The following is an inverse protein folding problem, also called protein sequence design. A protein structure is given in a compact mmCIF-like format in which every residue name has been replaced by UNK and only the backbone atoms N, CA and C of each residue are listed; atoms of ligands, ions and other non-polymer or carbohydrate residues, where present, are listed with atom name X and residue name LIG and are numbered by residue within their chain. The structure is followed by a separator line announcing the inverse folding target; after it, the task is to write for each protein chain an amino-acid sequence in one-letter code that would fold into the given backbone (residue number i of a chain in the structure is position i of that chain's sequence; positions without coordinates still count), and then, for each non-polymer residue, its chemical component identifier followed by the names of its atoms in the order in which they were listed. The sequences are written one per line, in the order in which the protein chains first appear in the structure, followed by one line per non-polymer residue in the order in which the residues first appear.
data_IF_141952451202
#
_entry.id   IF_141952451202
#
_cell.length_a   1.000
_cell.length_b   1.000
_cell.length_c   1.000
_cell.angle_alpha   90.00
_cell.angle_beta   90.00
_cell.angle_gamma   90.00
#
_symmetry.space_group_name_H-M   'P 1'
#
loop_
_entity.id
_entity.type
_entity.pdbx_description
1 polymer ?
#
# COMPACT_ATOMS: atom_id res chain seq x y z
N UNK A 1 70.92 -49.20 -48.77
CA UNK A 1 70.94 -48.45 -47.92
C UNK A 1 69.51 -48.14 -47.33
N UNK A 2 68.64 -48.08 -46.29
CA UNK A 2 67.81 -47.90 -45.40
C UNK A 2 66.50 -48.58 -46.08
N UNK A 3 65.96 -49.64 -45.24
CA UNK A 3 64.56 -50.13 -44.65
C UNK A 3 63.67 -48.67 -44.09
N UNK A 4 62.59 -48.64 -44.52
CA UNK A 4 61.58 -47.84 -44.12
C UNK A 4 60.34 -48.17 -43.31
N UNK A 5 60.68 -48.49 -41.63
CA UNK A 5 59.66 -49.05 -41.43
C UNK A 5 58.63 -47.98 -40.43
N UNK A 6 57.43 -48.05 -41.23
CA UNK A 6 56.00 -47.77 -40.37
C UNK A 6 54.58 -48.57 -40.75
N UNK A 7 54.13 -49.30 -40.02
CA UNK A 7 52.44 -49.48 -39.91
C UNK A 7 52.08 -49.65 -38.36
N UNK A 8 53.13 -50.01 -37.68
CA UNK A 8 52.94 -50.02 -36.18
C UNK A 8 52.14 -49.30 -35.27
N UNK A 9 52.34 -47.78 -35.39
CA UNK A 9 51.83 -46.99 -34.34
C UNK A 9 49.85 -47.12 -34.74
N UNK A 10 49.69 -46.78 -35.80
CA UNK A 10 48.10 -46.87 -36.44
C UNK A 10 46.95 -47.76 -35.57
N UNK A 11 47.61 -49.17 -35.67
CA UNK A 11 46.53 -49.70 -35.24
C UNK A 11 46.38 -49.91 -33.85
N UNK A 12 47.28 -49.31 -32.19
CA UNK A 12 47.01 -49.36 -31.46
C UNK A 12 46.28 -48.06 -31.23
N UNK A 13 46.14 -47.28 -31.28
CA UNK A 13 45.41 -45.75 -31.83
C UNK A 13 44.10 -46.33 -31.79
N UNK A 14 43.51 -46.94 -32.99
CA UNK A 14 42.72 -47.19 -33.12
C UNK A 14 41.82 -48.52 -32.49
N UNK A 15 42.17 -49.28 -31.39
CA UNK A 15 41.80 -50.24 -30.41
C UNK A 15 41.34 -49.07 -29.23
N UNK A 16 42.27 -48.43 -28.58
CA UNK A 16 42.38 -47.35 -27.93
C UNK A 16 40.95 -46.66 -27.93
N UNK A 17 40.66 -46.31 -28.98
CA UNK A 17 39.16 -45.67 -29.14
C UNK A 17 38.10 -46.22 -29.20
N UNK A 18 37.96 -47.12 -29.49
CA UNK A 18 36.63 -47.99 -29.41
C UNK A 18 36.20 -48.34 -28.06
N UNK A 19 37.57 -48.42 -26.97
CA UNK A 19 37.37 -49.27 -25.43
C UNK A 19 37.16 -47.63 -25.44
N UNK A 20 37.43 -46.33 -25.62
CA UNK A 20 37.18 -45.51 -24.53
C UNK A 20 35.41 -44.96 -24.95
N UNK A 21 35.23 -44.92 -26.02
CA UNK A 21 33.99 -44.83 -26.93
C UNK A 21 32.66 -45.79 -25.92
N UNK A 22 33.36 -47.09 -25.98
CA UNK A 22 32.35 -47.73 -25.21
C UNK A 22 32.09 -47.40 -23.23
N UNK A 23 33.01 -46.95 -23.20
CA UNK A 23 33.41 -46.89 -21.78
C UNK A 23 31.94 -45.21 -21.64
N UNK A 24 32.39 -44.10 -22.06
CA UNK A 24 31.97 -43.17 -22.70
C UNK A 24 29.96 -43.05 -22.62
N UNK A 25 29.91 -44.57 -23.71
CA UNK A 25 28.13 -44.65 -23.84
C UNK A 25 27.58 -45.07 -22.59
N UNK A 26 28.79 -45.99 -22.18
CA UNK A 26 27.83 -46.89 -20.79
C UNK A 26 28.12 -45.72 -19.82
N UNK A 27 28.66 -44.55 -19.14
CA UNK A 27 28.38 -43.59 -18.39
C UNK A 27 27.48 -42.81 -18.96
N UNK A 28 27.19 -42.32 -19.89
CA UNK A 28 26.07 -41.47 -20.27
C UNK A 28 24.81 -42.63 -20.14
N UNK A 29 24.91 -43.57 -20.25
CA UNK A 29 23.54 -44.59 -20.06
C UNK A 29 23.16 -44.50 -18.66
N UNK A 30 24.26 -45.05 -17.75
CA UNK A 30 23.98 -44.72 -16.30
C UNK A 30 23.97 -43.59 -15.97
N UNK A 31 24.51 -42.54 -16.44
CA UNK A 31 23.75 -40.95 -16.11
C UNK A 31 22.31 -40.93 -16.03
N UNK A 32 21.27 -41.44 -17.62
CA UNK A 32 20.23 -41.31 -17.59
C UNK A 32 19.38 -42.50 -16.92
N UNK A 33 19.88 -43.32 -16.37
CA UNK A 33 19.01 -44.31 -15.29
C UNK A 33 18.80 -43.62 -14.12
N UNK A 34 20.08 -42.58 -13.70
CA UNK A 34 20.38 -42.01 -12.32
C UNK A 34 19.63 -40.56 -12.09
N UNK A 35 19.78 -40.17 -13.58
CA UNK A 35 18.32 -38.88 -13.74
C UNK A 35 16.94 -39.30 -13.86
N UNK A 36 16.63 -40.26 -14.67
CA UNK A 36 15.18 -41.27 -14.40
C UNK A 36 14.54 -41.57 -13.21
N UNK A 37 15.37 -41.88 -12.34
CA UNK A 37 14.96 -42.53 -10.93
C UNK A 37 15.08 -41.32 -9.75
N UNK A 38 15.91 -40.34 -9.66
CA UNK A 38 16.02 -39.22 -9.26
C UNK A 38 14.63 -38.01 -9.42
N UNK A 39 14.05 -38.36 -10.71
CA UNK A 39 12.68 -37.30 -11.35
C UNK A 39 11.68 -38.20 -10.57
N UNK A 40 11.87 -39.47 -10.75
CA UNK A 40 10.67 -40.20 -10.54
C UNK A 40 10.09 -40.12 -8.98
N UNK A 41 11.40 -40.38 -8.43
CA UNK A 41 11.60 -40.00 -6.72
C UNK A 41 10.84 -38.75 -6.42
N UNK A 42 11.01 -37.65 -6.44
CA UNK A 42 10.65 -36.43 -6.43
C UNK A 42 9.47 -36.24 -6.63
N UNK A 43 9.16 -36.73 -8.21
CA UNK A 43 7.78 -36.70 -8.39
C UNK A 43 7.10 -37.73 -7.72
N UNK A 44 6.97 -38.92 -6.91
CA UNK A 44 6.36 -39.80 -6.03
C UNK A 44 6.01 -38.56 -4.45
N UNK A 45 7.16 -38.36 -4.05
CA UNK A 45 7.19 -37.41 -2.80
C UNK A 45 6.28 -36.55 -3.12
N UNK A 46 6.61 -35.38 -4.20
CA UNK A 46 5.37 -34.54 -4.50
C UNK A 46 4.37 -34.95 -4.85
N UNK A 47 3.85 -35.97 -5.01
CA UNK A 47 2.72 -36.40 -5.30
C UNK A 47 1.71 -36.56 -3.96
N UNK A 48 2.86 -37.77 -2.50
CA UNK A 48 2.36 -37.69 -1.37
C UNK A 48 2.11 -36.72 -0.55
N UNK A 49 2.82 -35.79 -0.54
CA UNK A 49 3.09 -34.67 0.19
C UNK A 49 1.55 -33.66 -0.38
N UNK A 50 1.42 -33.60 -1.75
CA UNK A 50 0.15 -33.00 -2.41
C UNK A 50 -1.35 -33.78 -1.35
N UNK A 51 -1.45 -34.84 -1.69
CA UNK A 51 -2.23 -36.16 -0.86
C UNK A 51 -2.34 -35.33 0.72
N UNK A 52 -1.73 -35.22 1.33
CA UNK A 52 -1.70 -35.28 2.40
C UNK A 52 -2.51 -34.01 2.90
N UNK A 53 -1.68 -32.81 1.99
CA UNK A 53 -1.69 -31.48 2.44
C UNK A 53 -3.72 -31.16 2.44
N UNK A 54 -4.22 -32.18 0.71
CA UNK A 54 -5.66 -31.89 0.39
C UNK A 54 -6.27 -32.67 1.33
N UNK A 55 -5.92 -34.12 2.25
CA UNK A 55 -6.58 -34.86 3.08
C UNK A 55 -6.65 -34.13 4.35
N UNK A 56 -5.92 -32.89 4.81
CA UNK A 56 -5.56 -32.57 6.05
C UNK A 56 -6.40 -31.02 5.44
N UNK A 57 -6.48 -30.45 4.55
CA UNK A 57 -7.39 -29.31 4.43
C UNK A 57 -9.05 -30.11 4.12
N UNK A 58 -9.28 -31.20 3.96
CA UNK A 58 -10.39 -31.54 4.02
C UNK A 58 -11.02 -31.50 5.41
N UNK A 59 -9.97 -32.43 6.08
CA UNK A 59 -10.60 -32.59 7.55
C UNK A 59 -10.74 -31.25 8.41
N UNK A 60 -9.58 -30.16 8.19
CA UNK A 60 -10.01 -28.70 8.74
C UNK A 60 -11.33 -27.60 8.23
N UNK A 61 -11.88 -28.40 6.84
CA UNK A 61 -12.86 -27.62 6.55
C UNK A 61 -14.02 -28.25 7.05
N UNK A 62 -14.11 -29.41 7.44
CA UNK A 62 -14.83 -30.23 7.91
C UNK A 62 -15.22 -30.07 9.82
N UNK A 63 -14.07 -29.96 10.01
CA UNK A 63 -13.90 -28.96 11.71
C UNK A 63 -14.58 -27.71 11.81
N UNK A 64 -14.08 -27.08 10.74
CA UNK A 64 -14.78 -25.76 10.79
C UNK A 64 -16.15 -25.58 10.09
N UNK A 65 -17.09 -26.96 9.49
CA UNK A 65 -18.46 -26.70 9.34
C UNK A 65 -18.79 -27.08 10.26
N UNK A 66 -18.58 -27.91 11.40
CA UNK A 66 -19.08 -28.48 12.52
C UNK A 66 -19.01 -27.29 13.51
N UNK A 67 -18.30 -26.12 13.57
CA UNK A 67 -17.93 -25.59 14.79
C UNK A 67 -18.72 -24.30 14.06
N UNK A 68 -18.72 -23.81 13.09
CA UNK A 68 -19.80 -23.04 12.03
C UNK A 68 -21.60 -23.57 12.72
N UNK A 69 -21.73 -24.63 12.20
CA UNK A 69 -23.27 -25.10 12.46
C UNK A 69 -23.27 -25.58 14.55
N UNK A 70 -22.06 -25.69 14.80
CA UNK A 70 -22.62 -25.28 16.63
C UNK A 70 -22.58 -24.37 17.02
N UNK A 71 -21.89 -22.98 16.47
CA UNK A 71 -21.77 -21.82 16.82
C UNK A 71 -22.63 -20.86 16.15
N UNK A 72 -23.49 -20.91 15.12
CA UNK A 72 -24.23 -20.32 14.09
C UNK A 72 -25.89 -19.65 14.91
N UNK A 73 -25.87 -21.12 15.61
CA UNK A 73 -27.50 -20.58 16.62
C UNK A 73 -27.57 -19.69 17.50
N UNK A 74 -27.13 -19.19 17.89
CA UNK A 74 -26.54 -18.21 19.20
C UNK A 74 -26.86 -16.43 18.74
N UNK A 75 -26.63 -16.51 17.27
CA UNK A 75 -27.03 -15.15 16.73
C UNK A 75 -27.23 -14.68 15.60
N UNK A 76 -28.42 -15.43 15.16
CA UNK A 76 -29.31 -15.26 14.08
C UNK A 76 -30.41 -14.11 15.10
N UNK A 77 -31.22 -14.33 16.23
CA UNK A 77 -31.85 -13.40 17.14
C UNK A 77 -31.02 -11.89 17.16
N UNK A 78 -29.68 -12.12 17.58
CA UNK A 78 -29.18 -10.54 18.05
C UNK A 78 -28.79 -9.93 15.98
N UNK A 79 -28.69 -10.83 15.09
CA UNK A 79 -28.73 -10.36 13.62
C UNK A 79 -29.25 -10.05 13.39
N UNK A 80 -31.03 -10.56 13.14
CA UNK A 80 -32.07 -9.92 13.40
C UNK A 80 -32.22 -8.81 14.05
N UNK A 81 -32.05 -8.69 15.48
CA UNK A 81 -32.46 -7.28 16.32
C UNK A 81 -31.66 -6.45 15.65
N UNK A 82 -30.33 -6.90 15.69
CA UNK A 82 -29.20 -5.67 15.03
C UNK A 82 -30.00 -4.86 13.65
N UNK A 83 -29.76 -6.02 12.81
CA UNK A 83 -30.61 -5.26 11.24
C UNK A 83 -32.11 -4.62 11.77
N UNK A 84 -33.20 -4.95 12.30
CA UNK A 84 -34.20 -4.15 13.15
C UNK A 84 -33.98 -2.68 13.35
N UNK A 85 -32.69 -2.48 14.01
CA UNK A 85 -31.79 -1.26 15.07
C UNK A 85 -31.20 -0.59 13.74
N UNK A 86 -30.65 -1.09 12.65
CA UNK A 86 -30.01 -0.77 11.87
C UNK A 86 -31.18 -0.11 10.30
N UNK A 87 -32.25 -0.73 10.36
CA UNK A 87 -32.99 -0.12 9.32
C UNK A 87 -33.42 1.05 10.10
N UNK A 88 -33.89 0.79 11.06
CA UNK A 88 -34.19 2.30 12.51
C UNK A 88 -34.17 3.75 11.96
N UNK A 89 -32.20 3.36 12.20
CA UNK A 89 -31.12 4.19 12.08
C UNK A 89 -31.11 4.68 10.58
N UNK A 90 -31.31 3.63 9.77
CA UNK A 90 -31.58 4.81 8.25
C UNK A 90 -32.48 5.34 8.04
N UNK A 91 -33.99 4.89 8.35
CA UNK A 91 -34.99 5.84 8.47
C UNK A 91 -34.54 7.31 8.99
N UNK A 92 -34.20 7.27 10.11
CA UNK A 92 -33.67 8.45 10.56
C UNK A 92 -32.89 8.85 9.83
N UNK A 93 -31.71 8.71 9.31
CA UNK A 93 -30.58 9.25 8.43
C UNK A 93 -31.66 9.82 7.24
N UNK A 94 -32.57 9.09 6.58
CA UNK A 94 -33.27 9.49 5.38
C UNK A 94 -33.62 10.54 5.65
N UNK A 95 -34.34 10.49 7.12
CA UNK A 95 -35.26 11.61 6.98
C UNK A 95 -34.53 12.95 7.68
N UNK A 96 -33.65 12.62 8.25
CA UNK A 96 -32.65 14.15 8.04
C UNK A 96 -31.93 14.69 7.02
N UNK A 97 -31.71 13.68 6.19
CA UNK A 97 -31.30 13.90 4.93
C UNK A 97 -32.43 14.71 3.95
N UNK A 98 -33.46 14.23 4.02
CA UNK A 98 -34.39 15.07 3.32
C UNK A 98 -34.55 16.59 3.94
N UNK A 99 -34.91 16.32 5.11
CA UNK A 99 -34.43 18.24 5.98
C UNK A 99 -33.67 19.15 5.38
N UNK A 100 -32.31 17.87 5.23
CA UNK A 100 -31.47 19.50 5.58
C UNK A 100 -30.38 19.04 4.10
N UNK A 101 -31.01 18.08 3.66
CA UNK A 101 -29.74 17.91 1.58
C UNK A 101 -29.56 18.95 1.07
N UNK A 102 -30.82 20.08 0.97
CA UNK A 102 -30.42 21.24 0.02
C UNK A 102 -29.91 22.20 0.79
N UNK A 103 -29.75 22.14 2.30
CA UNK A 103 -28.71 23.35 2.89
C UNK A 103 -27.17 22.73 2.91
N UNK A 104 -27.45 21.61 3.19
CA UNK A 104 -26.06 20.35 3.60
C UNK A 104 -25.18 20.99 2.07
N UNK A 105 -26.16 20.73 0.95
CA UNK A 105 -25.67 20.68 -0.63
C UNK A 105 -25.55 22.81 -1.10
N UNK A 106 -25.95 23.51 -0.43
CA UNK A 106 -25.60 24.81 -0.53
C UNK A 106 -24.53 25.06 0.25
N UNK A 107 -24.83 24.68 1.65
CA UNK A 107 -23.39 24.91 2.65
C UNK A 107 -22.30 24.62 2.21
N UNK A 108 -22.03 23.30 0.91
CA UNK A 108 -21.00 22.44 0.17
C UNK A 108 -20.96 23.56 -0.69
N UNK A 109 -21.63 23.56 -1.67
CA UNK A 109 -21.64 24.40 -2.64
C UNK A 109 -20.76 26.17 -2.34
N UNK A 110 -21.16 26.63 -1.49
CA UNK A 110 -20.84 27.86 -0.94
C UNK A 110 -19.47 27.72 -0.12
N UNK A 111 -19.13 26.70 0.84
CA UNK A 111 -17.54 26.21 1.12
C UNK A 111 -16.63 26.41 -0.40
N UNK A 112 -17.32 25.32 -1.18
CA UNK A 112 -16.64 25.29 -2.64
C UNK A 112 -16.18 26.81 -3.32
N UNK A 113 -17.64 27.27 -3.58
CA UNK A 113 -17.45 28.41 -4.10
C UNK A 113 -16.92 30.17 -3.94
N UNK A 114 -17.83 30.36 -2.66
CA UNK A 114 -16.97 31.38 -1.54
C UNK A 114 -15.83 31.31 -0.48
N UNK A 115 -14.68 30.83 -1.30
CA UNK A 115 -13.34 30.87 -0.29
C UNK A 115 -13.11 32.63 -0.59
N UNK A 116 -13.00 32.95 0.93
CA UNK A 116 -12.46 34.64 1.43
C UNK A 116 -10.98 33.99 1.52
N UNK A 117 -10.29 34.37 0.70
CA UNK A 117 -8.58 33.94 1.28
C UNK A 117 -7.54 34.97 2.19
N UNK A 118 -7.59 34.32 3.06
CA UNK A 118 -6.80 35.28 4.05
C UNK A 118 -5.25 34.84 3.58
N UNK A 119 -4.86 35.70 3.26
CA UNK A 119 -3.24 35.24 2.25
C UNK A 119 -2.06 35.99 3.24
N UNK A 120 -1.98 35.58 4.38
CA UNK A 120 -0.98 35.61 5.29
C UNK A 120 0.72 35.05 5.18
N UNK A 121 0.37 33.71 4.81
CA UNK A 121 1.05 32.38 5.09
C UNK A 121 1.14 31.61 4.32
N UNK A 122 -0.06 31.26 3.61
CA UNK A 122 -0.70 30.24 3.26
C UNK A 122 -0.62 29.95 1.40
N UNK A 123 -0.21 29.08 1.07
CA UNK A 123 -0.19 28.23 -0.81
C UNK A 123 -2.13 27.69 -0.61
N UNK A 124 -2.20 28.29 -1.75
CA UNK A 124 -3.62 27.41 -2.41
C UNK A 124 -3.11 26.58 -3.62
N UNK A 125 -3.81 25.38 -3.79
CA UNK A 125 -3.26 24.47 -4.88
C UNK A 125 -4.80 24.66 -5.61
N UNK A 126 -4.31 24.08 -7.27
CA UNK A 126 -5.61 23.67 -7.74
C UNK A 126 -4.46 21.78 -7.70
N UNK A 127 -5.93 21.47 -6.46
CA UNK A 127 -5.54 19.67 -6.47
C UNK A 127 -5.92 18.84 -7.89
N UNK A 128 -4.94 18.83 -8.80
CA UNK A 128 -5.27 18.53 -10.01
C UNK A 128 -5.88 16.54 -9.94
N UNK A 129 -7.37 16.31 -10.03
CA UNK A 129 -8.00 14.94 -9.54
C UNK A 129 -8.25 14.88 -11.07
N UNK A 130 -8.19 15.30 -12.47
CA UNK A 130 -8.68 14.83 -13.40
C UNK A 130 -8.60 13.93 -14.21
N UNK A 131 -7.48 12.80 -13.45
CA UNK A 131 -7.70 11.32 -13.80
C UNK A 131 -7.78 10.35 -12.47
N UNK A 132 -8.29 10.90 -11.51
CA UNK A 132 -8.04 10.22 -10.35
C UNK A 132 -9.72 9.88 -9.59
N UNK A 133 -10.96 10.61 -10.53
CA UNK A 133 -12.22 10.36 -10.01
C UNK A 133 -12.49 8.12 -10.51
N UNK A 134 -11.73 7.69 -11.33
CA UNK A 134 -11.56 5.89 -11.53
C UNK A 134 -10.87 5.78 -10.53
N UNK A 135 -10.03 5.88 -9.79
CA UNK A 135 -8.70 5.65 -9.43
C UNK A 135 -8.60 6.39 -8.20
N UNK A 136 -9.07 6.37 -7.26
CA UNK A 136 -9.28 7.59 -5.91
C UNK A 136 -8.56 6.14 -5.31
N UNK A 137 -7.31 7.09 -4.74
CA UNK A 137 -6.61 6.07 -3.78
C UNK A 137 -7.15 6.77 -2.52
N UNK A 138 -8.48 5.73 -1.95
CA UNK A 138 -9.02 5.85 -1.15
C UNK A 138 -8.39 4.83 -0.21
N UNK A 139 -7.49 5.52 0.80
CA UNK A 139 -6.75 4.82 2.03
C UNK A 139 -8.31 3.97 2.82
N UNK A 140 -7.81 3.23 3.24
CA UNK A 140 -8.99 2.57 4.47
C UNK A 140 -9.32 3.64 5.93
N UNK A 141 -8.27 4.52 5.66
CA UNK A 141 -9.20 5.52 6.33
C UNK A 141 -10.39 6.22 6.24
N UNK A 142 -10.52 6.47 4.89
CA UNK A 142 -10.95 7.30 4.27
C UNK A 142 -12.38 6.61 4.32
N UNK A 143 -12.15 5.51 3.30
CA UNK A 143 -13.67 4.51 3.61
C UNK A 143 -13.61 4.08 5.19
N UNK A 144 -13.14 4.24 6.35
CA UNK A 144 -13.45 3.78 7.55
C UNK A 144 -14.80 4.91 7.76
N UNK A 145 -13.97 6.03 7.93
CA UNK A 145 -14.78 7.46 8.18
C UNK A 145 -16.26 7.58 6.48
N UNK A 146 -16.30 6.80 5.60
CA UNK A 146 -17.53 6.86 5.06
C UNK A 146 -18.48 5.75 5.36
N UNK A 147 -18.49 4.83 5.64
CA UNK A 147 -18.41 3.52 6.61
C UNK A 147 -19.16 3.57 8.03
N UNK A 148 -18.62 4.28 8.91
CA UNK A 148 -18.88 4.48 10.53
C UNK A 148 -18.88 5.46 10.89
N UNK A 149 -18.87 6.67 9.86
CA UNK A 149 -18.36 8.42 10.67
C UNK A 149 -17.22 8.11 11.74
N UNK A 150 -16.84 7.29 12.23
CA UNK A 150 -15.36 7.48 13.23
C UNK A 150 -14.39 6.55 12.78
N UNK A 151 -13.19 6.78 13.52
CA UNK A 151 -12.01 6.12 13.75
C UNK A 151 -11.46 6.15 15.37
N UNK A 152 -11.33 5.26 15.90
CA UNK A 152 -11.43 5.25 17.47
C UNK A 152 -12.35 6.67 18.25
N UNK A 153 -11.76 7.32 18.72
CA UNK A 153 -12.41 8.69 19.74
C UNK A 153 -12.71 9.92 18.31
N UNK A 154 -12.22 9.66 17.29
CA UNK A 154 -12.46 10.69 16.48
C UNK A 154 -13.93 10.36 15.46
N UNK A 155 -14.58 11.15 16.18
CA UNK A 155 -16.14 10.89 15.23
C UNK A 155 -16.45 12.25 14.71
N UNK A 156 -17.09 12.20 13.27
CA UNK A 156 -17.37 13.00 12.08
C UNK A 156 -19.18 13.59 12.82
N UNK A 157 -18.51 14.83 13.71
CA UNK A 157 -19.91 15.32 14.23
C UNK A 157 -20.36 16.48 13.12
N UNK A 158 -20.13 16.75 12.06
CA UNK A 158 -20.12 17.69 11.12
C UNK A 158 -19.72 17.10 10.04
N UNK A 159 -20.21 18.21 8.37
CA UNK A 159 -19.94 17.48 7.43
C UNK A 159 -18.21 17.37 7.46
N UNK A 160 -17.29 16.83 7.06
CA UNK A 160 -15.97 16.86 6.40
C UNK A 160 -15.22 16.35 5.49
N UNK A 161 -14.79 17.38 4.77
CA UNK A 161 -14.20 16.92 3.26
C UNK A 161 -13.11 15.55 3.74
N UNK A 162 -13.16 14.70 2.72
CA UNK A 162 -12.13 13.20 2.98
C UNK A 162 -10.69 13.60 2.33
N UNK A 163 -9.82 12.55 2.83
CA UNK A 163 -8.55 12.51 1.48
C UNK A 163 -7.16 13.14 2.50
N UNK A 164 -6.33 12.69 2.20
CA UNK A 164 -4.91 13.34 3.61
C UNK A 164 -3.93 12.53 2.05
N UNK A 165 -3.67 11.88 1.11
CA UNK A 165 -2.69 11.42 -0.06
C UNK A 165 -2.85 12.60 -1.11
N UNK A 166 -2.42 13.63 -1.16
CA UNK A 166 -2.76 14.01 -2.02
C UNK A 166 -1.03 14.85 -2.82
N UNK A 167 -1.56 15.34 -4.02
CA UNK A 167 -0.04 16.38 -4.78
C UNK A 167 -1.14 17.58 -5.75
N UNK A 168 -0.74 18.21 -5.68
CA UNK A 168 -1.36 19.67 -6.24
C UNK A 168 -0.46 20.23 -7.24
N UNK A 169 -1.09 21.75 -8.08
CA UNK A 169 -0.31 22.20 -8.70
C UNK A 169 -0.24 24.01 -7.74
N UNK A 170 0.36 24.33 -7.51
CA UNK A 170 0.19 25.94 -6.41
C UNK A 170 -0.63 26.69 -7.58
N UNK A 171 -1.73 27.19 -7.33
CA UNK A 171 -2.45 28.20 -7.84
C UNK A 171 -2.55 29.80 -7.23
N UNK A 172 -1.73 29.90 -6.00
CA UNK A 172 -1.83 30.90 -5.47
C UNK A 172 -0.58 31.10 -4.14
N UNK A 173 -0.18 32.09 -4.22
CA UNK A 173 0.74 32.28 -2.67
C UNK A 173 0.41 33.27 -2.48
N UNK A 174 0.87 33.03 -0.55
CA UNK A 174 0.62 34.29 0.06
C UNK A 174 1.62 35.32 0.22
N UNK A 175 1.86 36.59 0.46
CA UNK A 175 2.70 38.03 0.42
C UNK A 175 3.85 37.20 1.41
N UNK A 176 4.25 36.13 1.80
CA UNK A 176 4.91 36.19 2.95
C UNK A 176 5.85 34.29 2.58
N UNK A 177 5.47 34.33 1.06
CA UNK A 177 5.81 32.55 0.11
C UNK A 177 7.01 32.88 -0.17
N UNK A 178 7.87 32.41 0.08
CA UNK A 178 9.12 32.17 -1.00
C UNK A 178 9.86 31.41 -1.41
N UNK A 179 9.22 29.84 -1.00
CA UNK A 179 9.85 28.70 -1.32
C UNK A 179 9.37 28.30 -2.71
N UNK A 180 8.02 28.73 -2.87
CA UNK A 180 6.95 28.33 -4.30
C UNK A 180 6.54 29.37 -5.20
N UNK A 181 5.92 29.36 -5.88
CA UNK A 181 5.48 29.44 -6.81
C UNK A 181 4.17 29.41 -7.61
N UNK A 182 3.02 30.08 -8.87
CA UNK A 182 2.06 29.75 -9.25
C UNK A 182 3.20 28.76 -10.34
N UNK A 183 2.26 27.44 -10.50
CA UNK A 183 2.51 26.40 -11.45
C UNK A 183 3.38 25.36 -10.88
N UNK A 184 4.12 25.95 -9.76
CA UNK A 184 4.95 24.78 -9.01
C UNK A 184 4.12 23.10 -8.82
N UNK A 185 4.52 22.28 -9.11
CA UNK A 185 3.60 20.82 -8.83
C UNK A 185 4.38 20.79 -7.25
N UNK A 186 3.72 20.14 -6.28
CA UNK A 186 4.06 20.00 -4.85
C UNK A 186 3.17 18.32 -4.28
N UNK A 187 4.07 17.97 -3.66
CA UNK A 187 3.08 16.94 -2.82
C UNK A 187 3.11 17.86 -1.60
N UNK A 188 1.94 17.36 -0.74
CA UNK A 188 1.45 18.21 0.66
C UNK A 188 1.43 16.94 1.42
N UNK A 189 2.12 17.47 2.37
CA UNK A 189 1.76 16.87 4.30
C UNK A 189 1.07 17.15 4.74
N UNK A 190 -0.25 16.49 4.87
CA UNK A 190 -1.25 16.66 5.71
C UNK A 190 -1.59 16.93 7.03
N UNK A 191 -0.19 17.00 8.01
CA UNK A 191 -0.68 17.36 9.14
C UNK A 191 0.37 18.53 9.72
N UNK A 192 -0.52 19.31 10.13
CA UNK A 192 0.09 20.49 10.24
C UNK A 192 -0.01 20.95 12.30
N UNK A 193 1.10 20.69 12.37
CA UNK A 193 1.37 20.95 13.74
C UNK A 193 1.35 22.55 14.32
N UNK A 194 0.84 22.34 15.59
CA UNK A 194 1.07 23.96 16.74
C UNK A 194 2.34 24.52 16.59
N UNK A 195 3.15 24.30 16.32
CA UNK A 195 4.58 24.87 16.27
C UNK A 195 5.21 25.59 16.96
N UNK A 196 4.50 24.96 18.65
CA UNK A 196 5.00 26.16 19.56
C UNK A 196 5.32 25.07 20.88
N UNK A 197 4.90 23.75 21.07
CA UNK A 197 5.43 22.79 22.22
C UNK A 197 6.03 22.13 22.02
N UNK A 198 6.80 20.90 22.80
CA UNK A 198 7.96 20.14 22.69
C UNK A 198 7.87 19.19 22.05
N UNK A 199 6.90 18.79 21.10
CA UNK A 199 7.15 18.02 20.23
C UNK A 199 7.75 18.02 18.69
N UNK A 200 7.13 19.60 18.71
CA UNK A 200 7.33 20.13 17.77
C UNK A 200 9.06 20.56 17.83
N UNK A 201 9.43 21.30 19.08
CA UNK A 201 10.80 21.53 19.31
C UNK A 201 12.04 20.67 19.15
N UNK A 202 11.32 19.56 19.64
CA UNK A 202 11.93 18.33 19.56
C UNK A 202 12.47 17.81 18.09
N UNK A 203 11.56 17.81 17.17
CA UNK A 203 11.66 17.23 16.11
C UNK A 203 10.88 16.51 15.94
N UNK A 204 9.75 15.45 16.78
CA UNK A 204 8.77 14.58 16.65
C UNK A 204 7.60 15.28 16.01
N UNK A 205 7.33 16.58 15.24
CA UNK A 205 5.84 17.37 15.34
C UNK A 205 5.00 16.32 15.30
N UNK A 206 5.08 15.38 14.51
CA UNK A 206 3.89 14.18 14.43
C UNK A 206 3.44 14.18 15.85
N UNK A 207 3.83 14.12 16.98
CA UNK A 207 3.60 13.81 18.31
C UNK A 207 2.53 14.95 18.50
N UNK A 208 2.37 16.06 18.24
CA UNK A 208 1.73 17.48 18.71
C UNK A 208 0.33 16.60 19.04
N UNK A 209 -0.15 17.00 20.12
CA UNK A 209 -1.70 16.96 20.45
C UNK A 209 -2.18 18.05 19.93
N UNK A 210 -1.56 19.16 19.60
CA UNK A 210 -2.84 20.14 18.78
C UNK A 210 -2.54 19.68 17.09
N UNK A 211 -2.23 18.81 16.34
CA UNK A 211 -2.21 18.31 15.11
C UNK A 211 -3.27 19.05 14.28
N UNK A 212 -3.74 19.40 13.82
CA UNK A 212 -4.38 19.58 12.45
C UNK A 212 -4.17 19.19 10.83
N UNK A 213 -4.80 17.75 11.06
CA UNK A 213 -4.52 17.05 10.03
C UNK A 213 -5.57 16.67 9.08
N UNK A 214 -5.05 16.32 7.89
CA UNK A 214 -6.61 16.72 6.70
C UNK A 214 -7.02 15.58 6.77
N UNK A 215 -8.38 15.50 7.01
CA UNK A 215 -9.63 14.25 7.02
C UNK A 215 -9.72 13.30 8.09
N UNK A 216 -8.73 14.16 9.53
CA UNK A 216 -9.33 13.77 10.63
C UNK A 216 -10.04 15.11 11.28
N UNK A 217 -11.55 14.59 11.95
CA UNK A 217 -12.43 15.21 12.37
C UNK A 217 -11.99 16.37 13.26
N UNK A 218 -12.27 17.59 13.66
CA UNK A 218 -12.94 18.35 12.80
C UNK A 218 -12.05 18.91 11.48
N UNK A 219 -11.41 18.37 10.94
CA UNK A 219 -10.49 19.13 9.80
C UNK A 219 -10.97 18.57 8.45
N UNK A 220 -11.40 19.34 7.44
CA UNK A 220 -11.24 19.21 6.19
C UNK A 220 -10.34 18.60 5.56
N UNK A 221 -10.32 17.86 4.19
CA UNK A 221 -9.46 16.82 3.97
C UNK A 221 -9.34 17.54 2.36
N UNK A 222 -8.28 16.86 1.78
CA UNK A 222 -7.36 16.93 0.44
C UNK A 222 -8.62 16.86 -0.68
N UNK A 223 -9.68 16.00 -0.87
CA UNK A 223 -10.69 15.58 -1.90
C UNK A 223 -11.34 16.89 -2.62
N UNK A 224 -10.99 17.78 -2.40
CA UNK A 224 -11.62 19.11 -3.29
C UNK A 224 -11.02 19.79 -4.31
N UNK A 225 -11.19 20.42 -4.68
CA UNK A 225 -10.60 21.23 -6.21
C UNK A 225 -9.73 22.16 -5.80
N UNK A 226 -9.86 23.14 -4.59
CA UNK A 226 -8.76 23.57 -3.66
C UNK A 226 -8.71 23.73 -2.59
N UNK A 227 -7.42 23.37 -1.73
CA UNK A 227 -6.81 23.19 -0.83
C UNK A 227 -6.04 23.95 -0.03
N UNK A 228 -6.19 24.40 1.20
CA UNK A 228 -4.78 25.52 1.91
C UNK A 228 -4.35 24.78 2.45
N UNK A 229 -2.61 25.13 2.44
CA UNK A 229 -1.67 24.81 3.02
C UNK A 229 -0.55 25.47 3.91
N UNK A 230 0.02 25.47 4.37
CA UNK A 230 1.26 26.49 4.63
C UNK A 230 2.48 26.13 3.91
N UNK A 231 3.18 26.81 3.35
CA UNK A 231 4.33 26.71 2.35
C UNK A 231 5.18 25.24 2.96
N UNK A 232 5.04 25.70 3.80
CA UNK A 232 6.45 24.50 4.78
C UNK A 232 6.05 23.31 4.91
N UNK A 233 5.28 22.82 4.49
CA UNK A 233 4.19 21.47 4.53
C UNK A 233 3.99 21.10 2.99
N UNK A 234 4.43 21.66 2.07
CA UNK A 234 4.19 21.80 0.82
C UNK A 234 5.60 21.41 -0.24
N UNK A 235 5.92 20.39 -0.67
CA UNK A 235 7.69 19.89 -1.02
C UNK A 235 6.96 20.14 -2.54
N UNK A 236 7.92 21.19 -3.53
CA UNK A 236 7.89 21.04 -4.73
C UNK A 236 8.77 19.65 -5.47
N UNK A 237 8.21 18.83 -5.83
CA UNK A 237 7.88 18.28 -6.87
C UNK A 237 9.46 18.03 -7.80
N UNK A 238 10.17 17.44 -8.25
CA UNK A 238 10.74 17.43 -9.66
C UNK A 238 9.92 17.40 -10.61
N UNK A 239 10.65 17.96 -12.17
CA UNK A 239 9.53 18.64 -13.28
C UNK A 239 9.22 16.63 -13.87
N UNK A 240 10.25 15.86 -13.89
CA UNK A 240 9.50 14.58 -14.15
C UNK A 240 9.12 13.43 -12.86
N UNK A 241 8.26 14.18 -12.12
CA UNK A 241 7.54 13.26 -10.78
C UNK A 241 6.10 13.68 -11.39
N UNK A 242 5.11 12.75 -12.06
CA UNK A 242 4.20 13.22 -12.23
C UNK A 242 3.24 13.53 -10.48
N UNK A 243 2.16 14.50 -10.85
CA UNK A 243 1.00 14.18 -9.46
C UNK A 243 0.91 12.67 -9.11
N UNK A 244 0.22 11.89 -9.25
CA UNK A 244 0.26 10.90 -9.43
C UNK A 244 1.04 10.14 -8.49
N UNK A 245 2.16 10.28 -8.43
CA UNK A 245 3.24 9.53 -8.19
C UNK A 245 3.56 10.41 -6.83
N UNK A 246 3.48 12.29 -6.44
CA UNK A 246 3.52 13.08 -5.91
C UNK A 246 2.18 12.53 -4.53
N UNK A 247 1.39 12.07 -4.76
CA UNK A 247 0.46 11.69 -3.82
C UNK A 247 0.37 10.36 -2.97
N UNK A 248 1.46 9.67 -3.68
CA UNK A 248 2.06 8.36 -3.06
C UNK A 248 3.00 8.84 -1.85
N UNK A 249 3.50 10.07 -2.21
CA UNK A 249 4.49 10.66 -0.91
C UNK A 249 4.07 10.48 0.48
N UNK A 250 2.85 10.83 0.96
CA UNK A 250 2.13 10.28 2.33
C UNK A 250 2.31 9.26 2.79
N UNK A 251 1.92 8.12 1.94
CA UNK A 251 1.77 6.68 2.55
C UNK A 251 3.06 6.40 2.04
N UNK A 252 4.49 6.70 1.51
CA UNK A 252 5.57 6.32 1.59
C UNK A 252 6.12 7.01 2.85
N UNK A 253 5.71 8.18 3.30
CA UNK A 253 6.11 9.01 4.69
C UNK A 253 6.33 7.52 5.37
N UNK A 254 5.00 7.37 5.70
CA UNK A 254 4.32 6.40 6.74
C UNK A 254 5.78 5.22 6.67
N UNK A 255 6.14 4.89 5.76
CA UNK A 255 6.78 3.57 5.30
C UNK A 255 8.26 4.12 5.59
N UNK A 256 8.49 5.15 5.70
CA UNK A 256 10.32 5.79 5.71
C UNK A 256 10.40 6.05 7.27
N UNK A 257 9.14 6.52 7.72
CA UNK A 257 9.01 6.96 9.11
C UNK A 257 9.18 5.26 9.81
N UNK A 258 8.37 4.59 9.42
CA UNK A 258 8.21 3.10 10.41
C UNK A 258 9.98 2.35 10.09
N UNK A 259 10.38 2.30 9.04
CA UNK A 259 11.67 1.83 8.47
C UNK A 259 13.13 2.82 9.63
N UNK A 260 12.85 3.82 9.23
CA UNK A 260 13.34 4.68 10.53
C UNK A 260 13.37 4.17 11.39
N UNK A 261 12.36 4.25 12.48
CA UNK A 261 12.15 4.00 14.05
C UNK A 261 12.71 2.42 14.08
N UNK A 262 12.26 1.66 12.87
CA UNK A 262 12.65 0.17 13.47
C UNK A 262 14.11 0.07 13.26
N UNK A 263 14.96 1.03 12.97
CA UNK A 263 16.80 0.67 13.00
C UNK A 263 16.95 -0.10 11.73
N UNK A 264 16.45 -0.39 10.55
CA UNK A 264 16.56 -0.93 9.73
C UNK A 264 17.96 -1.05 8.93
N UNK A 265 18.84 -1.52 9.01
CA UNK A 265 20.20 -1.31 7.88
C UNK A 265 20.50 -2.48 7.41
N UNK A 266 21.59 -2.05 6.57
CA UNK A 266 21.64 -3.01 5.43
C UNK A 266 22.66 -4.51 6.01
N UNK A 267 22.20 -5.91 6.15
CA UNK A 267 22.24 -6.71 5.67
C UNK A 267 21.44 -7.25 7.04
N UNK A 268 19.86 -6.64 7.26
CA UNK A 268 19.49 -6.81 8.38
C UNK A 268 18.11 -8.05 7.29
N UNK A 269 18.05 -9.08 7.98
CA UNK A 269 16.44 -9.35 7.96
C UNK A 269 14.87 -9.10 8.09
N UNK A 270 14.33 -8.65 7.03
CA UNK A 270 13.44 -7.55 7.46
C UNK A 270 11.83 -9.29 7.30
N UNK A 271 10.73 -9.10 7.80
CA UNK A 271 9.43 -9.52 7.44
C UNK A 271 9.08 -8.55 7.82
N UNK A 272 7.57 -8.27 6.71
CA UNK A 272 6.71 -7.38 6.57
C UNK A 272 5.28 -8.06 6.59
N UNK A 273 4.52 -7.74 8.21
CA UNK A 273 3.25 -8.62 7.93
C UNK A 273 2.26 -7.69 7.18
N UNK A 274 1.68 -8.21 6.04
CA UNK A 274 0.78 -7.52 5.44
C UNK A 274 1.65 -6.68 4.03
N UNK A 275 0.27 -7.13 2.82
CA UNK A 275 0.63 -6.82 1.40
C UNK A 275 -0.39 -5.26 0.88
N UNK A 276 -0.69 -4.88 2.01
CA UNK A 276 -1.59 -3.65 1.17
C UNK A 276 -0.67 -2.71 1.12
N UNK A 277 -1.35 -1.52 0.63
CA UNK A 277 -0.19 -0.41 0.31
C UNK A 277 0.41 0.24 1.32
N UNK A 278 0.46 0.42 2.73
CA UNK A 278 2.00 0.70 3.89
C UNK A 278 2.97 -0.37 3.66
N UNK A 279 2.55 -2.23 3.55
CA UNK A 279 3.13 -3.27 3.65
C UNK A 279 4.19 -2.78 2.07
N UNK A 280 3.78 -2.89 0.73
CA UNK A 280 3.82 -2.53 0.18
C UNK A 280 5.42 -1.30 -0.01
N UNK A 281 4.77 -0.03 0.19
CA UNK A 281 5.58 0.81 0.63
C UNK A 281 6.69 0.68 1.47
N UNK A 282 6.35 -0.13 2.76
CA UNK A 282 7.58 -0.81 3.33
C UNK A 282 8.67 -1.58 2.52
N UNK A 283 7.79 -2.28 1.93
CA UNK A 283 9.08 -3.14 1.54
C UNK A 283 10.09 -2.05 0.27
N UNK A 284 9.39 -1.39 -0.41
CA UNK A 284 9.93 -0.54 -1.44
C UNK A 284 10.86 0.84 -0.92
N UNK A 285 11.16 0.81 0.41
CA UNK A 285 11.81 1.99 1.00
C UNK A 285 13.13 1.37 1.30
N UNK A 286 13.95 2.13 0.05
CA UNK A 286 15.40 2.01 -0.01
C UNK A 286 15.89 2.70 1.67
N UNK A 287 17.03 2.08 1.81
CA UNK A 287 17.72 2.98 3.07
C UNK A 287 17.73 4.57 2.99
N UNK A 288 16.97 5.48 3.74
CA UNK A 288 17.37 6.89 4.02
C UNK A 288 18.58 7.13 4.34
N UNK A 289 19.43 8.15 3.46
CA UNK A 289 21.14 7.67 3.89
C UNK A 289 21.60 8.93 5.32
#
# INVERSE_FOLDING_TARGET
MMAGSQPLIALQSAQNSAGIQTLLDAEREAQKIVQQDRTKRVKEARSEAQREIDEYRKQKEEEFKKFEAEHSSGNKKAEEEANKEAEAQLAEIKVAGQKSGDKVIKDLINAVTDVKPDTCLHVYFIVNQQSLVRDVQTDNHQVHYWEHSSIDSFVVREPMVLGHESSGVVSKVGSKVTTLKVSDQVAMEPGIPCRRREPYKSGKYHLCINMAFAATPPYDGTLTRYYRLPEDFCYKLRENIPLKKGALIEPLGVAVHVVKQAGVVPGNSVVVFGAGPVGLCTKYVPRPV
#
